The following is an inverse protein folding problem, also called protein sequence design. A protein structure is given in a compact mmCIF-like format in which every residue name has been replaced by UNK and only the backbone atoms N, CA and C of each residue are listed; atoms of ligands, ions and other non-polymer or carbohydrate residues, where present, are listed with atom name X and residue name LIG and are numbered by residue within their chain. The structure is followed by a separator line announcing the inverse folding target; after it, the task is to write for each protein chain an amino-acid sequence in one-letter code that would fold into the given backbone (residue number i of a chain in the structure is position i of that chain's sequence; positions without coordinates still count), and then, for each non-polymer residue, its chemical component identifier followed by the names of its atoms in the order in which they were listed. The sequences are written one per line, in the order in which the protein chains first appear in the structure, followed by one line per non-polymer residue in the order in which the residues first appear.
data_IF_524291716467
#
_entry.id   IF_524291716467
#
_cell.length_a   1.000
_cell.length_b   1.000
_cell.length_c   1.000
_cell.angle_alpha   90.00
_cell.angle_beta   90.00
_cell.angle_gamma   90.00
#
_symmetry.space_group_name_H-M   'P 1'
#
loop_
_entity.id
_entity.type
_entity.pdbx_description
1 polymer ?
#
# COMPACT_ATOMS: atom_id res chain seq x y z
N UNK A 1 -7.44 -1.89 -5.67
CA UNK A 1 -7.37 -0.77 -4.53
C UNK A 1 -5.98 -1.05 -4.29
N UNK A 2 -5.37 0.26 -3.87
CA UNK A 2 -4.30 0.27 -3.58
C UNK A 2 -2.84 -0.62 -3.12
N UNK A 3 -2.74 -1.81 -3.71
CA UNK A 3 -1.29 -3.00 -3.89
C UNK A 3 -0.71 -1.93 -5.07
N UNK A 4 0.34 -1.57 -4.62
CA UNK A 4 1.40 -1.36 -5.91
C UNK A 4 1.90 -2.43 -5.25
N UNK A 5 1.40 -3.72 -6.64
CA UNK A 5 2.25 -4.69 -7.16
C UNK A 5 2.71 -4.58 -7.93
N UNK A 6 4.67 -4.32 -7.49
CA UNK A 6 5.63 -4.12 -7.66
C UNK A 6 6.48 -5.22 -8.17
N UNK A 7 6.28 -5.74 -8.97
CA UNK A 7 6.89 -7.43 -9.63
C UNK A 7 8.53 -7.17 -9.33
N UNK A 8 9.09 -7.13 -8.24
CA UNK A 8 10.48 -7.28 -8.20
C UNK A 8 10.51 -8.97 -8.09
N UNK A 9 11.64 -9.54 -8.93
CA UNK A 9 12.63 -10.46 -7.98
C UNK A 9 13.26 -10.53 -6.68
N UNK A 10 11.90 -11.09 -5.93
CA UNK A 10 12.35 -10.22 -4.50
C UNK A 10 13.11 -11.61 -4.14
N UNK A 11 14.57 -11.94 -4.31
CA UNK A 11 15.79 -11.97 -2.80
C UNK A 11 15.47 -11.56 -1.62
N UNK A 12 15.00 -11.86 -1.08
CA UNK A 12 14.76 -11.27 0.73
C UNK A 12 15.80 -10.52 1.15
N UNK A 13 15.99 -8.76 1.42
CA UNK A 13 16.84 -8.34 1.45
C UNK A 13 17.93 -8.85 2.93
N UNK A 14 19.07 -8.52 3.03
CA UNK A 14 19.71 -9.02 4.51
C UNK A 14 18.85 -8.45 5.29
N UNK A 15 18.79 -8.97 6.70
CA UNK A 15 18.43 -7.94 8.22
C UNK A 15 19.29 -7.02 7.95
N UNK A 16 18.85 -5.66 8.35
CA UNK A 16 19.39 -4.38 8.38
C UNK A 16 19.25 -4.15 9.89
N UNK A 17 19.64 -3.09 10.34
CA UNK A 17 20.15 -2.42 11.44
C UNK A 17 18.25 -2.12 11.96
N UNK A 18 17.68 -1.22 11.05
CA UNK A 18 16.72 -0.90 11.04
C UNK A 18 16.18 -0.56 9.48
N UNK A 19 14.38 -0.36 9.61
CA UNK A 19 13.87 0.01 8.12
C UNK A 19 14.41 1.31 7.50
N UNK A 20 14.23 2.51 7.83
CA UNK A 20 15.15 3.65 7.79
C UNK A 20 16.11 3.78 7.43
N UNK A 21 17.24 2.67 7.82
CA UNK A 21 18.56 2.59 7.28
C UNK A 21 18.48 1.84 5.86
N UNK A 22 17.81 0.87 5.54
CA UNK A 22 18.00 -0.04 4.29
C UNK A 22 16.76 0.11 3.67
N UNK A 23 15.99 0.92 3.66
CA UNK A 23 14.99 1.64 2.75
C UNK A 23 14.77 3.17 2.73
N UNK A 24 15.90 3.87 1.99
CA UNK A 24 15.84 5.28 1.96
C UNK A 24 14.42 5.82 2.02
N UNK A 25 13.61 5.26 1.08
CA UNK A 25 11.97 5.18 0.33
C UNK A 25 11.17 5.50 1.52
N UNK A 26 11.20 4.32 2.20
CA UNK A 26 10.40 4.71 3.13
C UNK A 26 10.92 5.59 4.91
N UNK A 27 12.30 6.00 4.68
CA UNK A 27 12.25 6.68 5.56
C UNK A 27 12.07 8.50 4.89
N UNK A 28 11.88 8.75 3.41
CA UNK A 28 11.78 9.75 3.14
C UNK A 28 10.18 9.97 3.12
N UNK A 29 9.48 9.10 3.12
CA UNK A 29 7.86 9.17 3.07
C UNK A 29 7.63 9.64 4.80
N UNK A 30 8.49 9.44 5.37
CA UNK A 30 8.18 9.31 7.03
C UNK A 30 8.79 10.61 7.14
N UNK A 31 9.97 11.26 6.76
CA UNK A 31 10.60 12.62 7.43
C UNK A 31 10.08 13.66 5.70
N UNK A 32 9.94 13.57 4.70
CA UNK A 32 9.85 14.64 4.00
C UNK A 32 8.36 14.41 3.24
N UNK A 33 8.01 12.79 2.87
CA UNK A 33 6.58 12.88 2.40
C UNK A 33 6.69 12.77 1.19
N UNK A 34 5.24 12.85 0.72
CA UNK A 34 4.77 12.48 -0.70
C UNK A 34 4.56 14.45 -1.16
N UNK A 35 4.90 14.81 -2.23
CA UNK A 35 4.22 16.01 -2.92
C UNK A 35 3.30 16.09 -3.22
N UNK A 36 2.37 16.89 -2.87
CA UNK A 36 0.91 16.79 -3.02
C UNK A 36 0.41 18.04 -3.43
N UNK A 37 1.24 19.21 -3.55
CA UNK A 37 1.31 20.10 -4.56
C UNK A 37 2.65 20.96 -4.96
N UNK A 38 2.52 21.78 -5.01
CA UNK A 38 3.92 22.97 -5.78
C UNK A 38 4.74 22.79 -4.47
N UNK A 39 3.81 22.89 -3.45
CA UNK A 39 4.94 23.64 -2.10
C UNK A 39 4.52 22.26 -1.26
N UNK A 40 3.56 21.61 -0.86
CA UNK A 40 2.89 21.13 0.00
C UNK A 40 3.59 19.63 -0.33
N UNK A 41 3.77 19.00 1.17
CA UNK A 41 4.17 17.55 1.30
C UNK A 41 3.40 17.05 2.29
N UNK A 42 2.75 15.93 1.74
CA UNK A 42 2.12 14.90 3.18
C UNK A 42 3.32 13.41 3.46
N UNK A 43 3.18 13.61 5.00
CA UNK A 43 3.98 12.51 5.58
C UNK A 43 3.14 11.06 5.50
N UNK A 44 3.93 10.49 5.52
CA UNK A 44 2.93 9.02 6.39
C UNK A 44 3.26 8.75 7.48
N UNK A 45 2.23 8.81 8.87
CA UNK A 45 2.82 8.14 9.91
C UNK A 45 3.63 7.51 9.98
N UNK A 46 4.08 7.30 11.44
CA UNK A 46 4.60 6.36 12.18
C UNK A 46 4.59 5.32 12.36
N UNK A 47 5.34 3.93 12.12
CA UNK A 47 4.78 2.42 12.66
C UNK A 47 4.22 3.04 13.67
N UNK A 48 3.08 1.75 14.13
CA UNK A 48 2.06 1.70 15.27
C UNK A 48 3.02 0.71 16.37
N UNK A 49 4.10 0.07 15.58
CA UNK A 49 5.30 -0.98 16.10
C UNK A 49 5.99 -0.79 16.19
N UNK A 50 7.04 -0.04 15.97
CA UNK A 50 8.80 0.06 16.08
C UNK A 50 9.03 -1.25 16.55
N UNK A 51 10.17 -1.64 16.09
CA UNK A 51 10.74 -2.71 16.16
C UNK A 51 11.32 -2.07 18.05
N UNK A 52 11.59 -3.69 18.33
CA UNK A 52 12.31 -3.45 19.87
C UNK A 52 11.23 -3.59 20.56
N UNK A 53 9.62 -3.56 20.46
CA UNK A 53 9.07 -3.64 21.63
C UNK A 53 8.73 -5.31 21.96
N UNK A 54 8.65 -5.36 23.54
CA UNK A 54 7.87 -6.46 24.11
C UNK A 54 6.85 -7.28 23.81
N UNK A 55 6.13 -7.76 24.29
CA UNK A 55 4.96 -8.68 24.32
C UNK A 55 3.96 -7.44 25.23
N UNK A 56 4.26 -6.96 26.08
CA UNK A 56 3.05 -5.86 26.98
C UNK A 56 3.09 -4.39 26.43
N UNK A 57 4.43 -3.88 25.33
CA UNK A 57 4.31 -3.19 25.18
C UNK A 57 3.81 -2.84 23.22
N UNK A 58 3.46 -3.97 22.72
CA UNK A 58 2.93 -4.40 21.60
C UNK A 58 1.57 -4.61 21.83
N UNK A 59 0.96 -5.38 23.07
CA UNK A 59 -0.12 -5.50 23.37
C UNK A 59 -1.14 -3.75 23.72
N UNK A 60 0.10 -2.97 24.45
CA UNK A 60 -0.44 -1.40 24.85
C UNK A 60 -0.96 -0.76 23.48
N UNK A 61 0.63 -0.90 22.78
CA UNK A 61 0.01 0.13 21.74
C UNK A 61 -1.07 -0.26 20.65
N UNK A 62 -1.40 -2.01 20.42
CA UNK A 62 -2.77 -2.23 19.73
C UNK A 62 -3.89 -1.59 20.35
N UNK A 63 -4.14 -1.79 21.89
CA UNK A 63 -5.02 -1.48 22.53
C UNK A 63 -5.42 -0.09 22.20
N UNK A 64 -4.23 0.91 22.41
CA UNK A 64 -4.16 2.33 22.64
C UNK A 64 -4.42 2.40 21.21
N UNK A 65 -4.57 2.21 20.19
CA UNK A 65 -4.78 2.05 18.94
C UNK A 65 -6.36 1.74 18.17
N UNK A 66 -6.82 0.60 18.85
CA UNK A 66 -8.52 0.46 18.87
C UNK A 66 -8.84 0.78 19.55
N UNK A 67 -8.68 1.52 20.44
CA UNK A 67 -9.22 2.22 21.64
C UNK A 67 -10.65 1.37 22.41
N UNK A 68 -11.99 2.13 22.24
CA UNK A 68 -13.25 1.43 21.99
C UNK A 68 -13.60 0.84 21.14
N UNK A 69 -13.06 0.79 19.98
CA UNK A 69 -13.72 0.38 18.67
C UNK A 69 -13.83 -1.28 19.30
N UNK A 70 -12.96 -1.85 19.66
CA UNK A 70 -12.70 -3.02 19.61
C UNK A 70 -11.98 -3.56 21.16
N UNK A 71 -12.54 -5.17 21.69
CA UNK A 71 -11.46 -5.26 22.82
C UNK A 71 -10.22 -5.88 21.74
N UNK A 72 -8.88 -6.13 22.41
CA UNK A 72 -7.56 -6.60 22.00
C UNK A 72 -8.14 -8.43 21.46
N UNK A 73 -8.72 -8.93 22.43
CA UNK A 73 -8.71 -10.40 22.18
C UNK A 73 -9.72 -10.60 20.57
N UNK A 74 -10.56 -9.64 20.70
CA UNK A 74 -11.91 -10.00 19.43
C UNK A 74 -10.66 -9.31 18.35
N UNK A 75 -10.17 -7.66 18.29
CA UNK A 75 -9.48 -7.60 17.25
C UNK A 75 -7.92 -9.11 16.77
N UNK A 76 -7.30 -9.61 17.91
CA UNK A 76 -6.20 -10.39 17.63
C UNK A 76 -6.85 -11.83 17.55
N UNK A 77 -8.05 -12.28 17.53
CA UNK A 77 -8.52 -13.57 17.09
C UNK A 77 -8.13 -14.26 15.75
N UNK A 78 -7.64 -15.15 15.76
CA UNK A 78 -7.04 -16.15 14.83
C UNK A 78 -8.67 -16.03 13.54
N UNK A 79 -8.95 -15.41 12.84
CA UNK A 79 -10.20 -15.51 12.39
C UNK A 79 -10.17 -14.59 11.07
N UNK A 80 -10.47 -15.18 10.26
CA UNK A 80 -10.61 -14.15 8.83
C UNK A 80 -11.45 -13.04 8.60
N UNK A 81 -12.73 -13.40 9.42
CA UNK A 81 -13.28 -12.01 10.30
C UNK A 81 -12.92 -11.45 11.20
N UNK A 82 -12.07 -11.47 12.27
CA UNK A 82 -11.66 -10.77 12.79
C UNK A 82 -11.61 -9.12 12.70
N UNK A 83 -12.31 -8.65 13.69
CA UNK A 83 -12.00 -6.83 13.38
C UNK A 83 -10.43 -6.53 12.48
N UNK A 84 -10.93 -5.20 11.86
CA UNK A 84 -9.71 -4.24 11.43
C UNK A 84 -10.19 -2.99 11.38
N UNK A 85 -9.27 -2.19 11.46
CA UNK A 85 -9.64 -0.84 11.84
C UNK A 85 -9.11 -0.15 10.58
N UNK A 86 -9.50 1.43 9.95
CA UNK A 86 -9.88 1.33 8.79
C UNK A 86 -9.94 2.92 9.28
N UNK A 87 -8.89 4.11 9.24
CA UNK A 87 -8.60 5.37 9.32
C UNK A 87 -8.75 6.01 8.26
N UNK A 88 -10.00 7.25 7.92
CA UNK A 88 -9.55 8.09 6.68
C UNK A 88 -8.87 9.92 6.97
N UNK A 89 -7.87 9.42 8.00
CA UNK A 89 -7.46 11.21 8.08
C UNK A 89 -7.89 11.73 7.25
N UNK A 90 -7.37 12.91 8.07
CA UNK A 90 -7.71 14.61 6.96
C UNK A 90 -5.97 14.35 6.67
N UNK A 91 -5.69 14.99 5.28
CA UNK A 91 -4.38 15.37 5.43
C UNK A 91 -4.30 16.43 4.74
N UNK A 92 -3.39 17.30 5.14
CA UNK A 92 -2.96 19.10 5.40
C UNK A 92 -2.30 19.10 3.56
N UNK A 93 -3.19 20.24 2.93
CA UNK A 93 -2.53 20.79 1.88
C UNK A 93 -2.67 19.63 0.46
N UNK A 94 -2.27 19.61 -0.64
CA UNK A 94 -3.01 19.70 -1.68
C UNK A 94 -3.73 21.16 -2.29
N UNK A 95 -4.11 20.89 -3.66
CA UNK A 95 -4.69 21.69 -4.53
C UNK A 95 -6.25 21.51 -4.31
N UNK A 96 -6.94 22.41 -4.46
CA UNK A 96 -8.40 23.16 -3.67
C UNK A 96 -9.52 21.92 -4.93
N UNK A 97 -8.80 22.01 -6.28
CA UNK A 97 -9.42 20.79 -6.97
C UNK A 97 -8.67 19.28 -7.04
N UNK A 98 -7.67 19.46 -6.18
CA UNK A 98 -6.96 17.71 -5.97
C UNK A 98 -6.55 17.48 -4.81
N UNK A 99 -7.44 17.61 -3.31
CA UNK A 99 -7.04 17.49 -1.94
C UNK A 99 -6.06 16.07 -1.69
N UNK A 100 -4.99 16.37 -0.92
CA UNK A 100 -4.70 14.80 -0.44
C UNK A 100 -5.75 13.88 0.52
N UNK A 101 -5.85 12.98 0.03
CA UNK A 101 -6.13 11.93 1.50
C UNK A 101 -5.38 10.98 1.46
N UNK A 102 -5.77 10.45 3.10
CA UNK A 102 -4.99 9.55 4.37
C UNK A 102 -6.24 8.31 3.94
N UNK A 103 -5.90 7.31 3.68
CA UNK A 103 -6.06 5.84 4.44
C UNK A 103 -4.78 4.86 4.99
N UNK A 104 -5.73 4.71 6.32
CA UNK A 104 -4.97 3.98 7.29
C UNK A 104 -5.39 2.50 7.49
N UNK A 105 -5.29 1.22 7.55
CA UNK A 105 -5.16 0.24 7.86
C UNK A 105 -4.81 -0.61 8.47
N UNK A 106 -5.29 -1.32 9.88
CA UNK A 106 -4.55 -1.49 10.38
C UNK A 106 -5.13 -3.95 10.97
N UNK A 107 -4.79 -4.50 10.79
CA UNK A 107 -5.06 -5.71 11.15
C UNK A 107 -4.72 -6.74 11.46
N UNK A 108 -4.76 -8.28 11.91
CA UNK A 108 -3.81 -9.10 12.34
C UNK A 108 -3.85 -10.11 11.45
N UNK A 109 -3.16 -11.03 10.69
CA UNK A 109 -2.86 -11.95 10.05
C UNK A 109 -2.38 -12.95 10.88
N UNK A 110 -2.17 -14.44 10.57
CA UNK A 110 -1.73 -15.51 11.46
C UNK A 110 -0.56 -16.36 10.34
N UNK A 111 0.10 -16.58 10.88
CA UNK A 111 1.63 -17.51 9.77
C UNK A 111 2.76 -17.09 10.01
N UNK A 112 3.59 -17.27 9.00
CA UNK A 112 5.50 -16.62 9.14
C UNK A 112 5.80 -15.66 7.85
N UNK A 113 5.99 -14.37 8.62
CA UNK A 113 6.60 -13.52 7.78
C UNK A 113 7.88 -14.01 6.99
N UNK A 114 8.24 -15.48 6.96
CA UNK A 114 9.36 -15.81 5.97
C UNK A 114 8.83 -16.32 4.64
N UNK A 115 6.91 -16.39 5.33
CA UNK A 115 6.46 -16.40 3.66
C UNK A 115 6.66 -15.80 2.47
N UNK A 116 6.40 -14.41 3.02
CA UNK A 116 7.40 -13.37 2.31
C UNK A 116 8.62 -13.70 1.62
N UNK A 117 9.54 -14.03 1.64
CA UNK A 117 10.13 -14.67 1.13
C UNK A 117 9.90 -15.50 -0.20
N UNK A 118 9.44 -16.12 -0.78
CA UNK A 118 7.97 -16.87 -1.60
C UNK A 118 7.75 -15.94 -2.71
N UNK A 119 8.08 -15.73 -3.66
CA UNK A 119 7.62 -14.81 -5.00
C UNK A 119 6.40 -15.01 -4.86
N UNK A 120 5.46 -16.63 -5.16
CA UNK A 120 4.18 -16.62 -5.50
C UNK A 120 3.18 -16.77 -4.40
N UNK A 121 3.82 -16.56 -3.18
CA UNK A 121 2.99 -16.40 -1.70
C UNK A 121 2.95 -15.06 -1.58
N UNK A 122 3.65 -13.80 -2.27
CA UNK A 122 3.62 -12.53 -1.84
C UNK A 122 2.75 -11.87 -3.27
N UNK A 123 2.84 -12.56 -4.19
CA UNK A 123 1.93 -12.58 -5.67
C UNK A 123 0.80 -12.82 -5.39
N UNK A 124 0.59 -13.78 -4.56
CA UNK A 124 -0.71 -13.96 -4.43
C UNK A 124 -1.28 -13.35 -3.17
N UNK A 125 -0.75 -12.38 -2.08
CA UNK A 125 -0.85 -11.82 -1.09
C UNK A 125 -1.33 -10.56 -1.66
N UNK A 126 -0.67 -9.78 -2.33
CA UNK A 126 -0.51 -8.54 -3.22
C UNK A 126 -1.15 -8.16 -3.97
N UNK A 127 -2.21 -9.62 -4.56
CA UNK A 127 -2.86 -9.89 -5.83
C UNK A 127 -4.13 -10.45 -5.24
N UNK A 128 -4.29 -10.81 -3.99
CA UNK A 128 -5.82 -11.21 -3.09
C UNK A 128 -6.72 -10.27 -3.01
N UNK A 129 -6.30 -9.33 -3.28
CA UNK A 129 -7.28 -8.05 -3.40
C UNK A 129 -7.40 -7.10 -4.83
N UNK A 130 -6.87 -7.49 -5.69
CA UNK A 130 -6.73 -6.47 -6.71
C UNK A 130 -8.18 -7.75 -7.50
N UNK A 131 -8.92 -6.27 -7.75
CA UNK A 131 -10.14 -6.55 -8.90
C UNK A 131 -9.13 -7.04 -10.52
N UNK A 132 -9.75 -6.04 -11.61
CA UNK A 132 -9.49 -6.15 -13.04
C UNK A 132 -8.16 -5.64 -13.12
N UNK A 133 -7.74 -4.81 -12.05
CA UNK A 133 -6.41 -4.61 -12.06
C UNK A 133 -4.94 -5.43 -12.53
N UNK A 134 -4.25 -4.79 -14.04
CA UNK A 134 -2.99 -5.29 -14.32
C UNK A 134 -1.73 -4.35 -13.73
N UNK A 135 -0.75 -4.94 -13.35
CA UNK A 135 0.67 -4.73 -13.30
C UNK A 135 2.09 -5.56 -14.41
N UNK A 136 2.26 -4.79 -14.35
CA UNK A 136 3.82 -4.92 -15.32
C UNK A 136 5.38 -4.49 -14.92
N UNK A 137 6.38 -5.55 -14.33
CA UNK A 137 6.99 -5.06 -13.42
C UNK A 137 7.94 -4.72 -15.04
N UNK A 138 8.78 -2.88 -14.56
CA UNK A 138 9.62 -2.30 -15.94
C UNK A 138 11.16 -3.51 -15.49
N UNK A 139 11.37 -3.23 -17.33
CA UNK A 139 12.41 -4.24 -17.01
C UNK A 139 13.91 -2.82 -17.17
N UNK A 140 15.27 -3.59 -17.10
CA UNK A 140 16.28 -2.77 -17.19
C UNK A 140 16.33 -1.72 -18.59
N UNK A 141 15.33 -2.13 -19.38
CA UNK A 141 15.49 -1.94 -20.79
C UNK A 141 14.59 -0.73 -20.77
N UNK A 142 13.60 -1.28 -20.03
CA UNK A 142 12.57 0.43 -19.78
C UNK A 142 13.50 1.68 -19.27
N UNK A 143 13.82 1.46 -18.18
CA UNK A 143 14.82 2.53 -16.99
C UNK A 143 15.70 2.76 -17.64
N UNK A 144 16.52 2.10 -18.50
CA UNK A 144 17.40 2.74 -19.35
C UNK A 144 17.29 3.68 -20.31
N UNK A 145 15.83 3.29 -21.13
CA UNK A 145 15.16 4.23 -21.97
C UNK A 145 15.27 5.56 -21.85
N UNK A 146 15.16 5.76 -20.26
CA UNK A 146 14.50 7.10 -19.55
C UNK A 146 15.32 7.63 -18.51
N UNK A 147 16.32 7.16 -18.67
CA UNK A 147 17.82 7.79 -18.24
C UNK A 147 17.91 7.37 -16.61
N UNK A 148 16.89 6.21 -16.23
CA UNK A 148 16.75 5.81 -14.68
C UNK A 148 17.66 4.74 -14.51
N UNK A 149 18.74 4.74 -13.67
CA UNK A 149 19.61 3.66 -13.21
C UNK A 149 18.86 2.91 -12.72
N UNK A 150 19.20 1.49 -12.96
CA UNK A 150 18.33 0.19 -12.55
C UNK A 150 18.92 0.19 -11.15
N UNK A 151 18.05 -0.21 -10.01
CA UNK A 151 18.13 -0.16 -8.94
C UNK A 151 18.82 -1.96 -8.70
N UNK A 152 19.16 -1.87 -7.32
CA UNK A 152 19.27 -3.73 -6.81
C UNK A 152 17.93 -3.95 -6.99
N UNK A 153 17.62 -4.74 -7.53
CA UNK A 153 16.40 -5.62 -8.25
C UNK A 153 16.29 -6.23 -6.69
N UNK A 154 16.87 -7.04 -6.26
CA UNK A 154 16.80 -7.38 -4.49
C UNK A 154 16.31 -6.62 -3.22
N UNK A 155 16.46 -5.20 -3.91
CA UNK A 155 15.57 -3.92 -2.82
C UNK A 155 14.73 -2.98 -3.00
N UNK A 156 14.81 -2.93 -4.54
CA UNK A 156 13.74 -1.85 -4.95
C UNK A 156 13.52 -2.42 -6.43
N UNK A 157 12.02 -2.09 -6.68
CA UNK A 157 11.68 -2.36 -8.09
C UNK A 157 11.08 -1.05 -8.81
N UNK A 158 10.87 -0.76 -10.17
CA UNK A 158 9.84 -0.36 -11.02
C UNK A 158 8.80 -1.16 -11.22
N UNK A 159 7.59 -0.64 -11.90
CA UNK A 159 6.26 -1.25 -12.51
C UNK A 159 4.98 0.05 -12.47
N UNK A 160 4.60 -0.61 -13.75
CA UNK A 160 3.46 -0.13 -14.29
C UNK A 160 2.43 -0.47 -13.72
N UNK A 161 1.48 0.40 -13.42
CA UNK A 161 0.19 -0.43 -12.88
C UNK A 161 -1.49 0.30 -13.51
N UNK A 162 -1.83 -0.56 -13.80
CA UNK A 162 -3.42 -0.13 -14.30
C UNK A 162 -4.54 -0.75 -13.79
N UNK A 163 -5.35 -0.24 -13.08
CA UNK A 163 -6.77 -0.74 -12.44
C UNK A 163 -8.28 0.50 -12.39
N UNK A 164 -9.20 -0.39 -12.22
CA UNK A 164 -10.00 0.77 -11.78
C UNK A 164 -9.91 0.89 -10.35
N UNK A 165 -10.47 1.78 -9.94
CA UNK A 165 -10.71 2.49 -8.66
C UNK A 165 -12.24 3.09 -8.25
N UNK A 166 -12.70 2.26 -7.75
CA UNK A 166 -14.43 2.52 -7.24
C UNK A 166 -15.17 2.16 -8.31
N UNK A 167 -14.57 1.20 -9.47
CA UNK A 167 -15.52 1.75 -10.91
C UNK A 167 -15.91 2.56 -11.20
N UNK A 168 -15.22 3.83 -10.56
CA UNK A 168 -15.10 5.13 -11.22
C UNK A 168 -14.42 6.13 -11.94
N UNK A 169 -13.34 5.72 -11.82
CA UNK A 169 -11.57 6.06 -11.89
C UNK A 169 -10.88 5.27 -12.68
N UNK A 170 -10.55 4.82 -14.26
CA UNK A 170 -9.23 4.03 -14.40
C UNK A 170 -8.20 4.51 -13.90
N UNK A 171 -6.94 4.21 -13.60
CA UNK A 171 -5.71 4.97 -13.10
C UNK A 171 -4.60 3.88 -13.97
N UNK A 172 -3.84 4.63 -14.38
CA UNK A 172 -2.66 4.09 -15.25
C UNK A 172 -1.24 4.65 -14.24
N UNK A 173 -0.26 4.36 -13.59
CA UNK A 173 0.17 4.91 -12.93
C UNK A 173 1.87 4.10 -12.91
N UNK A 174 3.16 4.48 -12.60
CA UNK A 174 4.19 4.23 -12.69
C UNK A 174 4.90 4.28 -11.38
N UNK A 175 5.11 3.25 -10.41
CA UNK A 175 5.81 3.43 -9.15
C UNK A 175 7.08 2.99 -8.62
N UNK A 176 7.92 3.47 -8.08
CA UNK A 176 9.17 2.43 -7.44
C UNK A 176 8.34 2.04 -5.94
N UNK A 177 9.11 0.84 -6.01
CA UNK A 177 9.09 0.32 -4.27
C UNK A 177 10.17 -0.28 -4.11
N UNK A 178 9.93 -0.38 -2.53
CA UNK A 178 11.62 -0.64 -2.31
C UNK A 178 11.19 -1.49 -0.64
N UNK A 179 11.60 -2.47 -0.58
CA UNK A 179 11.57 -2.73 0.89
C UNK A 179 12.73 -3.47 1.59
N UNK A 180 12.60 -3.84 2.86
CA UNK A 180 13.43 -4.12 3.60
C UNK A 180 12.88 -4.97 4.88
N UNK A 181 13.60 -5.57 5.57
CA UNK A 181 13.76 -6.60 6.98
C UNK A 181 14.74 -6.27 8.01
N UNK A 182 13.67 -6.71 8.58
CA UNK A 182 14.52 -6.88 10.00
C UNK A 182 13.90 -8.40 11.01
N UNK A 183 14.45 -8.77 11.60
CA UNK A 183 14.20 -10.36 12.47
C UNK A 183 13.09 -10.04 12.97
N UNK A 184 12.51 -9.00 13.01
CA UNK A 184 10.92 -8.46 13.97
C UNK A 184 9.50 -8.40 13.00
N UNK A 185 10.45 -7.99 11.70
CA UNK A 185 9.34 -7.14 10.60
C UNK A 185 9.95 -7.02 9.15
N UNK A 186 8.78 -6.71 8.37
CA UNK A 186 9.11 -6.33 6.76
C UNK A 186 8.43 -5.30 6.51
N UNK A 187 9.07 -4.07 6.01
CA UNK A 187 8.26 -3.09 5.19
C UNK A 187 8.80 -3.09 3.82
N UNK A 188 7.49 -2.59 3.08
CA UNK A 188 7.18 -2.22 1.82
C UNK A 188 6.80 -0.99 1.58
N UNK A 189 7.83 0.43 0.99
CA UNK A 189 7.58 1.70 0.97
C UNK A 189 7.33 1.74 -0.45
N UNK A 190 6.29 2.53 -0.86
CA UNK A 190 6.53 2.75 -2.93
C UNK A 190 5.78 4.34 -2.78
N UNK A 191 5.96 4.91 -3.93
CA UNK A 191 5.20 5.97 -4.43
C UNK A 191 5.34 5.82 -5.60
N UNK A 192 4.50 6.98 -6.57
CA UNK A 192 4.24 7.42 -8.29
C UNK A 192 5.49 8.05 -8.20
N UNK A 193 6.17 7.83 -9.28
CA UNK A 193 7.11 8.36 -9.73
C UNK A 193 6.94 9.44 -10.91
N UNK A 194 7.49 10.51 -10.50
CA UNK A 194 6.94 11.90 -11.02
C UNK A 194 7.53 11.64 -12.70
N UNK A 195 8.29 10.99 -12.57
CA UNK A 195 9.34 10.85 -14.06
C UNK A 195 8.86 10.21 -15.13
N UNK A 196 7.69 9.69 -14.62
CA UNK A 196 6.73 9.19 -15.50
C UNK A 196 5.48 10.00 -15.68
N UNK A 197 5.52 11.19 -15.41
CA UNK A 197 4.47 11.84 -15.69
C UNK A 197 4.53 11.99 -17.60
N UNK A 198 3.56 11.79 -17.73
CA UNK A 198 3.34 12.63 -19.94
C UNK A 198 4.18 11.65 -20.22
N UNK A 199 4.64 10.09 -19.59
CA UNK A 199 5.56 9.27 -20.68
C UNK A 199 4.41 8.61 -21.21
N UNK A 200 5.26 8.33 -22.75
CA UNK A 200 4.09 7.26 -23.57
C UNK A 200 3.81 6.31 -23.34
N UNK A 201 4.89 5.20 -23.01
CA UNK A 201 4.72 4.28 -22.85
C UNK A 201 3.89 3.56 -20.83
N UNK A 202 4.50 4.41 -20.27
CA UNK A 202 4.41 4.15 -18.81
C UNK A 202 3.51 5.27 -18.15
N UNK A 203 2.90 6.06 -18.62
CA UNK A 203 1.84 7.46 -18.25
C UNK A 203 1.63 7.39 -16.36
N UNK A 204 1.52 8.40 -15.70
CA UNK A 204 1.24 8.79 -14.65
C UNK A 204 -0.35 9.89 -15.04
N UNK A 205 -1.04 9.03 -15.00
CA UNK A 205 -2.38 9.32 -15.76
C UNK A 205 -3.59 8.83 -15.16
N UNK A 206 -4.88 9.56 -15.11
CA UNK A 206 -6.18 8.71 -14.66
C UNK A 206 -7.14 9.31 -15.82
N UNK A 207 -8.76 8.62 -16.04
CA UNK A 207 -9.88 8.87 -16.72
C UNK A 207 -10.71 8.69 -15.58
N UNK A 208 -11.75 9.21 -16.08
CA UNK A 208 -13.26 9.07 -15.51
C UNK A 208 -13.84 7.72 -16.59
N UNK A 209 -14.72 6.53 -15.71
CA UNK A 209 -15.26 5.21 -15.94
C UNK A 209 -16.64 6.23 -15.92
N UNK A 210 -17.31 5.75 -17.57
CA UNK A 210 -18.97 6.29 -17.37
C UNK A 210 -19.23 5.26 -18.00
N UNK A 211 -20.53 4.82 -17.66
CA UNK A 211 -21.47 3.81 -17.87
C UNK A 211 -23.00 3.88 -18.58
N UNK A 212 -22.94 4.24 -20.01
CA UNK A 212 -23.62 4.53 -21.19
C UNK A 212 -24.17 3.21 -21.74
N UNK A 213 -25.82 3.21 -21.64
CA UNK A 213 -26.38 1.87 -22.17
C UNK A 213 -25.88 0.28 -22.14
N UNK A 214 -24.99 0.21 -20.94
CA UNK A 214 -24.57 -1.06 -20.78
C UNK A 214 -23.19 -0.97 -21.45
N UNK A 215 -22.33 -0.02 -22.38
CA UNK A 215 -21.08 0.01 -21.99
C UNK A 215 -20.56 0.61 -21.52
N UNK A 216 -19.03 0.35 -20.76
CA UNK A 216 -18.31 1.12 -20.18
C UNK A 216 -17.22 2.08 -21.06
N UNK A 217 -17.34 2.89 -21.31
CA UNK A 217 -16.34 4.05 -21.78
C UNK A 217 -15.28 4.95 -20.70
N UNK A 218 -14.55 4.90 -21.27
CA UNK A 218 -13.26 5.88 -20.86
C UNK A 218 -13.68 7.68 -21.14
N UNK A 219 -13.36 7.96 -20.48
CA UNK A 219 -13.11 10.22 -20.28
C UNK A 219 -12.00 10.07 -20.95
N UNK A 220 -11.22 11.30 -21.00
CA UNK A 220 -9.95 11.98 -21.59
C UNK A 220 -8.96 11.84 -20.91
N UNK A 221 -7.83 11.63 -21.03
CA UNK A 221 -6.90 11.32 -19.96
C UNK A 221 -6.20 12.45 -19.44
N UNK A 222 -6.19 12.15 -17.97
CA UNK A 222 -5.83 13.42 -17.15
C UNK A 222 -4.73 13.09 -17.00
N UNK A 223 -3.73 13.77 -15.88
CA UNK A 223 -2.53 14.09 -15.38
C UNK A 223 -2.67 13.61 -14.20
N UNK A 224 -2.04 12.61 -13.53
CA UNK A 224 -2.16 12.57 -11.81
C UNK A 224 -1.06 12.45 -11.15
N UNK A 225 -1.30 13.29 -10.12
CA UNK A 225 -0.24 13.72 -9.26
C UNK A 225 0.72 12.87 -8.74
N UNK A 226 -0.18 11.49 -8.42
CA UNK A 226 0.12 9.74 -7.38
C UNK A 226 -0.68 9.62 -6.36
N UNK A 227 0.31 8.56 -6.01
CA UNK A 227 0.45 8.04 -4.64
C UNK A 227 1.67 8.10 -3.66
N UNK A 228 1.73 7.70 -2.48
CA UNK A 228 2.78 6.84 -1.71
C UNK A 228 1.79 5.92 -0.90
N UNK A 229 2.54 5.03 -0.46
CA UNK A 229 2.51 4.39 0.72
C UNK A 229 3.62 3.37 1.29
N UNK A 230 3.22 2.86 2.81
CA UNK A 230 4.47 1.78 3.43
C UNK A 230 3.06 0.89 3.93
N UNK A 231 3.85 -0.54 3.82
CA UNK A 231 3.15 -1.20 4.58
C UNK A 231 4.08 -2.18 5.41
N UNK A 232 3.70 -2.41 7.09
CA UNK A 232 4.41 -2.88 7.42
C UNK A 232 3.71 -4.20 8.34
N UNK A 233 4.77 -5.04 8.43
CA UNK A 233 4.05 -6.55 8.88
C UNK A 233 5.12 -6.77 10.21
N UNK A 234 4.49 -6.71 11.02
CA UNK A 234 5.34 -7.08 12.30
C UNK A 234 5.15 -8.21 13.03
N UNK A 235 6.42 -9.07 13.72
CA UNK A 235 5.73 -9.81 14.36
C UNK A 235 5.17 -10.16 15.30
N UNK A 236 4.50 -10.32 16.19
CA UNK A 236 3.70 -10.62 17.22
C UNK A 236 4.49 -11.55 18.48
N UNK A 237 4.87 -10.82 19.28
CA UNK A 237 5.18 -11.88 20.62
C UNK A 237 4.06 -12.83 21.09
N UNK A 238 3.07 -12.07 21.56
CA UNK A 238 2.04 -12.92 21.54
C UNK A 238 0.74 -12.20 21.16
N UNK A 239 -0.30 -13.06 20.64
CA UNK A 239 -0.31 -14.67 20.20
C UNK A 239 0.70 -15.09 19.43
N UNK A 240 1.23 -16.26 19.76
CA UNK A 240 2.40 -16.91 18.78
C UNK A 240 2.01 -17.04 17.77
N UNK A 241 2.67 -16.70 16.12
CA UNK A 241 2.47 -16.98 15.26
C UNK A 241 1.25 -15.83 14.84
N UNK A 242 0.90 -14.65 15.33
CA UNK A 242 0.76 -13.75 14.77
C UNK A 242 1.18 -12.23 14.23
N UNK A 243 0.64 -11.85 12.91
CA UNK A 243 1.76 -10.85 13.02
C UNK A 243 0.91 -9.61 12.64
N UNK A 244 1.19 -8.22 12.78
CA UNK A 244 0.55 -7.18 12.81
C UNK A 244 0.62 -6.36 11.57
N UNK A 245 -0.28 -6.15 10.41
CA UNK A 245 -0.10 -5.40 9.60
C UNK A 245 -0.80 -4.27 9.60
N UNK A 246 0.22 -2.83 9.39
CA UNK A 246 -0.06 -1.81 8.97
C UNK A 246 0.23 -1.36 7.74
N UNK A 247 -1.30 -0.50 6.95
CA UNK A 247 -1.32 0.15 5.92
C UNK A 247 -0.97 1.35 5.84
N UNK A 248 -0.53 2.23 5.12
CA UNK A 248 -0.54 3.52 5.58
C UNK A 248 -0.41 4.09 3.96
N UNK A 249 -1.64 4.51 3.39
CA UNK A 249 -1.37 5.10 1.77
C UNK A 249 -1.81 6.86 2.04
N UNK A 250 -1.06 7.97 1.52
CA UNK A 250 -1.45 9.34 1.19
C UNK A 250 -1.55 9.28 -0.41
N UNK A 251 -2.59 9.55 -0.81
CA UNK A 251 -3.05 10.01 -2.37
C UNK A 251 -3.36 11.27 -2.77
N UNK A 252 -3.18 12.20 -4.09
CA UNK A 252 -4.15 13.19 -4.19
C UNK A 252 -5.32 12.51 -4.84
N UNK A 253 -6.00 12.90 -4.81
CA UNK A 253 -7.91 12.82 -5.66
C UNK A 253 -8.44 14.29 -5.85
N UNK A 254 -7.72 14.26 -7.49
CA UNK A 254 -8.46 14.66 -8.71
C UNK A 254 -9.94 15.42 -8.65
N UNK A 255 -10.68 16.07 -8.30
CA UNK A 255 -12.26 16.51 -7.76
C UNK A 255 -13.00 15.80 -8.96
N UNK A 256 -12.64 15.73 -10.16
CA UNK A 256 -12.82 14.56 -11.53
C UNK A 256 -12.94 12.99 -11.29
N UNK A 257 -12.93 13.27 -10.08
CA UNK A 257 -12.47 11.43 -9.98
C UNK A 257 -14.07 10.79 -9.36
N UNK A 258 -14.69 11.88 -8.90
CA UNK A 258 -15.92 11.17 -7.92
C UNK A 258 -17.05 12.73 -8.39
N UNK A 259 -16.69 13.53 -9.04
CA UNK A 259 -17.51 15.08 -9.48
C UNK A 259 -17.86 15.63 -8.31
N UNK A 260 -17.06 15.43 -7.04
CA UNK A 260 -17.31 16.05 -5.39
C UNK A 260 -18.42 14.87 -5.24
N UNK A 261 -18.63 13.83 -5.34
CA UNK A 261 -18.93 12.50 -4.28
C UNK A 261 -18.23 12.23 -3.18
N UNK A 262 -18.46 12.05 -1.68
CA UNK A 262 -17.64 11.50 -1.09
C UNK A 262 -17.69 10.00 -0.95
N UNK A 263 -17.45 8.99 -2.39
CA UNK A 263 -17.23 7.44 -2.43
C UNK A 263 -16.26 7.32 -2.00
N UNK A 264 -15.24 7.73 -1.62
CA UNK A 264 -14.18 6.79 -0.56
C UNK A 264 -14.60 6.49 0.71
N UNK A 265 -15.44 7.70 1.09
CA UNK A 265 -15.90 7.31 2.98
C UNK A 265 -17.08 6.11 2.71
N UNK A 266 -17.76 6.26 1.52
CA UNK A 266 -19.02 4.71 1.56
C UNK A 266 -18.71 3.92 0.94
N UNK A 267 -17.51 3.95 0.41
CA UNK A 267 -17.33 2.69 -0.88
C UNK A 267 -15.68 1.66 -0.35
N UNK A 268 -14.86 2.58 0.59
CA UNK A 268 -13.80 2.02 0.68
C UNK A 268 -13.51 1.20 1.68
N UNK A 269 -14.31 0.89 2.85
CA UNK A 269 -14.30 0.75 4.02
C UNK A 269 -14.49 -0.55 3.71
N UNK A 270 -15.76 -1.28 2.81
CA UNK A 270 -16.17 -2.63 2.36
C UNK A 270 -15.28 -3.29 1.36
N UNK A 271 -15.13 -2.65 0.23
CA UNK A 271 -13.61 -3.30 -0.42
C UNK A 271 -12.57 -3.37 0.53
N UNK A 272 -12.06 -2.63 1.24
CA UNK A 272 -11.02 -2.86 2.17
C UNK A 272 -11.12 -4.16 2.90
N UNK A 273 -11.90 -4.18 3.59
CA UNK A 273 -12.56 -5.47 4.06
C UNK A 273 -12.64 -6.71 3.62
N UNK A 274 -12.88 -6.51 2.28
CA UNK A 274 -13.08 -7.78 1.26
C UNK A 274 -11.56 -7.66 1.33
N UNK A 275 -10.69 -7.09 1.19
CA UNK A 275 -9.11 -7.26 0.58
C UNK A 275 -8.13 -7.85 1.96
N UNK A 276 -8.67 -7.56 2.96
CA UNK A 276 -8.14 -8.11 4.68
C UNK A 276 -8.53 -9.22 4.61
N UNK A 277 -9.93 -9.68 4.32
CA UNK A 277 -10.65 -11.06 4.45
C UNK A 277 -9.62 -11.97 3.72
N UNK A 278 -9.56 -11.46 2.26
CA UNK A 278 -8.74 -12.34 1.22
C UNK A 278 -7.07 -12.78 1.69
N UNK A 279 -6.68 -11.41 2.29
CA UNK A 279 -5.13 -11.30 2.88
C UNK A 279 -5.09 -12.57 3.99
N UNK A 280 -6.28 -12.51 4.73
CA UNK A 280 -5.87 -13.69 6.11
C UNK A 280 -6.25 -14.78 5.57
N UNK A 281 -7.32 -15.25 4.48
CA UNK A 281 -6.98 -16.33 3.47
C UNK A 281 -5.91 -17.03 3.21
N UNK A 282 -5.11 -15.83 2.61
CA UNK A 282 -3.99 -16.54 1.90
C UNK A 282 -2.78 -17.03 2.96
N UNK A 283 -2.92 -16.22 3.94
CA UNK A 283 -1.91 -16.65 5.09
C UNK A 283 -2.21 -17.74 5.87
N UNK A 284 -3.71 -17.90 6.22
CA UNK A 284 -4.03 -19.35 6.41
C UNK A 284 -4.00 -20.33 5.28
N UNK A 285 -3.72 -20.44 4.45
CA UNK A 285 -3.08 -21.38 3.60
C UNK A 285 -1.71 -21.59 3.56
N UNK A 286 -0.49 -20.74 3.88
CA UNK A 286 0.78 -20.79 4.01
C UNK A 286 1.02 -21.44 4.88
N UNK A 287 0.60 -21.42 6.14
CA UNK A 287 0.67 -21.79 7.55
C UNK A 287 0.29 -23.62 7.68
N UNK A 288 0.03 -23.80 6.71
CA UNK A 288 -0.83 -25.83 6.74
C UNK A 288 0.70 -26.18 5.93
N UNK A 289 1.27 -27.08 7.02
CA UNK A 289 1.88 -28.04 6.12
C UNK A 289 1.63 -28.87 5.42
#
# INVERSE_FOLDING_TARGET
MFTLTLAAALAAPPDAPSHEAANPLYKSLLETGLAVGPKDRAKLPAPTLPDGLDAAKQKEAITALIKDDYKYDDFARNSTVAPQLIKLPAVAGGAPNAPARGVDVWFIVYGDVKALDDDKFLDRVMNSGRGSGQAKPLTAADLTKRKIDAPDAKKEGFGHLEFDFLEKVHIKATGRAAWSRTPESVVVAGEIDPRFQGDADFPNQWQSIVKEGGTTKLGPASPWAGAAFYLKVTKLAEPAGALFCEQHVVFVEPQGWFGGENLLRSKLPAALQINVRNMRKEWAKAGRP
#
